data_IF_786755698492
#
_entry.id   IF_786755698492
#
_cell.length_a   1.000
_cell.length_b   1.000
_cell.length_c   1.000
_cell.angle_alpha   90.00
_cell.angle_beta   90.00
_cell.angle_gamma   90.00
#
_symmetry.space_group_name_H-M   'P 1'
#
loop_
_entity.id
_entity.type
_entity.pdbx_description
1 polymer ?
#
# COMPACT_ATOMS: atom_id res chain seq x y z
N UNK A 1 -6.74 -2.97 6.49
CA UNK A 1 -5.70 -3.40 5.41
C UNK A 1 -4.57 -2.91 5.12
N UNK A 2 -3.50 -3.12 4.13
CA UNK A 2 -2.41 -2.52 4.31
C UNK A 2 -1.49 -2.38 5.38
N UNK A 3 -1.08 -0.97 5.05
CA UNK A 3 -0.75 -0.38 6.70
C UNK A 3 -1.10 -0.57 7.74
N UNK A 4 -2.48 -0.28 7.73
CA UNK A 4 -3.61 -1.13 8.90
C UNK A 4 -3.12 -2.48 9.28
N UNK A 5 -2.72 -3.48 8.66
CA UNK A 5 -2.99 -4.66 8.67
C UNK A 5 -1.13 -4.77 9.06
N UNK A 6 -0.54 -4.12 9.34
CA UNK A 6 0.49 -4.01 9.61
C UNK A 6 0.46 -3.68 11.40
N UNK A 7 0.32 -2.43 11.15
CA UNK A 7 -0.36 -1.30 12.50
C UNK A 7 -1.15 -2.81 13.39
N UNK A 8 -2.37 -3.61 12.91
CA UNK A 8 -2.63 -4.48 13.88
C UNK A 8 -1.98 -5.41 14.07
N UNK A 9 -0.59 -6.01 13.25
CA UNK A 9 0.00 -6.99 13.86
C UNK A 9 1.31 -6.56 14.81
N UNK A 10 1.21 -5.24 14.61
CA UNK A 10 2.28 -4.77 15.78
C UNK A 10 1.63 -5.09 17.03
N UNK A 11 0.35 -4.04 16.87
CA UNK A 11 -0.29 -4.37 18.16
C UNK A 11 -0.53 -5.32 18.65
N UNK A 12 -1.00 -6.64 18.16
CA UNK A 12 -0.81 -8.23 18.82
C UNK A 12 0.80 -8.55 19.54
N UNK A 13 1.74 -7.75 19.13
CA UNK A 13 2.71 -8.20 19.35
C UNK A 13 3.64 -7.06 20.63
N UNK A 14 3.34 -6.22 20.84
CA UNK A 14 3.85 -5.30 21.69
C UNK A 14 2.19 -5.60 22.92
N UNK A 15 0.94 -5.66 22.49
CA UNK A 15 0.33 -5.46 23.76
C UNK A 15 -0.80 -7.61 23.39
N UNK A 16 -0.26 -7.83 23.27
CA UNK A 16 -0.73 -9.79 23.49
C UNK A 16 -1.84 -9.93 24.23
N UNK A 17 -2.26 -9.49 25.27
CA UNK A 17 -2.90 -9.60 26.66
C UNK A 17 -4.38 -8.50 26.18
N UNK A 18 -3.92 -7.19 25.13
CA UNK A 18 -5.19 -6.33 24.85
C UNK A 18 -6.10 -6.58 23.30
N UNK A 19 -5.56 -7.38 22.45
CA UNK A 19 -5.94 -7.74 21.30
C UNK A 19 -6.33 -9.56 21.54
N UNK A 20 -8.07 -9.59 21.23
CA UNK A 20 -8.34 -10.43 21.26
C UNK A 20 -8.30 -11.22 19.75
N UNK A 21 -8.97 -10.59 18.40
CA UNK A 21 -8.81 -10.51 17.26
C UNK A 21 -8.01 -9.78 16.08
N UNK A 22 -7.67 -10.21 15.40
CA UNK A 22 -6.60 -9.54 14.62
C UNK A 22 -6.67 -9.85 12.99
N UNK A 23 -7.38 -8.79 12.69
CA UNK A 23 -7.90 -8.94 10.90
C UNK A 23 -6.55 -8.52 9.62
N UNK A 24 -5.67 -9.26 9.57
CA UNK A 24 -4.59 -8.37 8.44
C UNK A 24 -4.98 -8.86 6.96
N UNK A 25 -5.44 -8.03 6.27
CA UNK A 25 -6.09 -7.81 4.86
C UNK A 25 -4.79 -7.05 4.37
N UNK A 26 -4.86 -8.10 2.99
CA UNK A 26 -3.66 -7.03 1.86
C UNK A 26 -2.48 -6.86 2.32
N UNK A 27 -1.60 -7.50 3.60
CA UNK A 27 -0.63 -7.15 4.09
C UNK A 27 0.16 -8.43 4.31
N UNK A 28 1.35 -7.36 4.96
CA UNK A 28 2.96 -8.65 4.52
C UNK A 28 3.49 -8.51 6.25
N UNK A 29 4.39 -8.86 6.55
CA UNK A 29 5.08 -9.15 7.53
C UNK A 29 6.21 -7.82 7.62
N UNK A 30 6.34 -7.65 6.76
CA UNK A 30 7.98 -6.68 5.66
C UNK A 30 7.49 -6.32 4.62
N UNK A 31 7.70 -4.96 4.24
CA UNK A 31 8.15 -5.13 3.05
C UNK A 31 8.76 -5.55 1.82
N UNK A 32 8.61 -5.82 0.85
CA UNK A 32 9.72 -6.20 -0.19
C UNK A 32 10.77 -5.14 -0.50
N UNK A 33 12.01 -5.41 -1.11
CA UNK A 33 13.05 -4.29 -2.04
C UNK A 33 12.22 -3.64 -3.25
N UNK A 34 11.18 -4.55 -3.72
CA UNK A 34 10.06 -3.78 -5.11
C UNK A 34 9.49 -2.39 -4.02
N UNK A 35 8.90 -2.80 -3.02
CA UNK A 35 7.69 -1.53 -2.31
C UNK A 35 8.68 -0.83 -1.78
N UNK A 36 9.82 -1.04 -1.04
CA UNK A 36 10.64 0.01 -0.34
C UNK A 36 11.40 1.20 -1.41
N UNK A 37 11.34 0.20 -3.26
CA UNK A 37 11.67 0.89 -4.22
C UNK A 37 10.69 2.21 -4.50
N UNK A 38 9.44 1.96 -4.47
CA UNK A 38 8.67 2.72 -4.81
C UNK A 38 8.47 3.44 -4.27
N UNK A 39 8.46 3.39 -2.88
CA UNK A 39 8.47 4.21 -1.84
C UNK A 39 9.60 5.70 -1.95
N UNK A 40 10.89 4.88 -2.45
CA UNK A 40 11.71 5.84 -2.71
C UNK A 40 11.87 6.74 -4.10
N UNK A 41 11.13 6.20 -4.84
CA UNK A 41 10.97 6.81 -5.92
C UNK A 41 10.20 8.08 -5.89
N UNK A 42 8.91 7.71 -4.65
CA UNK A 42 7.95 8.55 -4.50
C UNK A 42 8.70 9.78 -3.35
N UNK A 43 9.54 9.60 -2.74
CA UNK A 43 10.45 10.28 -1.24
C UNK A 43 11.16 11.32 -2.02
N UNK A 44 11.70 10.86 -3.55
CA UNK A 44 12.53 11.44 -4.15
C UNK A 44 11.72 12.51 -5.15
N UNK A 45 10.69 12.30 -5.49
CA UNK A 45 10.03 13.48 -6.21
C UNK A 45 9.57 14.64 -5.44
N UNK A 46 9.60 14.24 -3.49
CA UNK A 46 8.97 15.04 -2.99
C UNK A 46 10.11 16.14 -2.60
N UNK A 47 11.37 15.39 -1.87
CA UNK A 47 12.47 15.77 -1.64
C UNK A 47 13.08 16.73 -2.94
N UNK A 48 12.88 16.59 -3.80
CA UNK A 48 13.45 17.38 -5.23
C UNK A 48 12.58 18.47 -5.18
N UNK A 49 11.29 18.40 -4.73
CA UNK A 49 10.49 19.67 -5.17
C UNK A 49 10.92 21.07 -4.67
N UNK A 50 11.08 22.07 -6.00
CA UNK A 50 11.68 23.12 -5.05
C UNK A 50 10.85 23.68 -4.35
N UNK A 51 9.42 23.85 -3.95
CA UNK A 51 8.90 23.84 -3.20
C UNK A 51 8.97 23.38 -1.67
N UNK A 52 9.67 22.50 -1.48
CA UNK A 52 9.63 21.50 -0.43
C UNK A 52 10.81 21.86 0.93
N UNK A 53 11.74 22.84 0.69
CA UNK A 53 12.54 23.58 1.06
C UNK A 53 12.98 23.16 2.35
N UNK A 54 13.05 21.44 2.54
CA UNK A 54 13.75 20.52 3.35
C UNK A 54 12.74 20.34 4.38
N UNK A 55 11.78 20.53 4.13
CA UNK A 55 10.14 20.18 4.72
C UNK A 55 10.05 21.42 5.48
N UNK A 56 10.62 22.49 5.53
CA UNK A 56 10.00 23.83 6.11
C UNK A 56 8.83 24.87 5.09
N UNK A 57 8.54 23.84 4.11
CA UNK A 57 7.24 24.73 3.29
C UNK A 57 5.85 25.54 3.95
N UNK A 58 5.85 24.75 4.93
CA UNK A 58 4.63 25.81 5.57
C UNK A 58 5.31 27.14 5.72
N UNK A 59 6.25 27.03 6.75
CA UNK A 59 6.81 28.59 6.66
C UNK A 59 7.39 29.21 5.94
N UNK A 60 7.39 28.99 4.47
CA UNK A 60 7.25 29.45 3.33
C UNK A 60 5.90 29.92 2.72
N UNK A 61 4.80 29.31 3.18
CA UNK A 61 3.82 29.16 2.68
C UNK A 61 2.95 28.98 1.58
N UNK A 62 3.97 27.86 1.20
CA UNK A 62 3.47 26.97 -0.30
C UNK A 62 3.66 25.87 0.16
N UNK A 63 3.32 25.23 -0.91
CA UNK A 63 2.87 23.06 -0.98
C UNK A 63 4.08 22.84 -2.21
N UNK A 64 5.04 21.62 -1.99
CA UNK A 64 5.33 20.81 -2.72
C UNK A 64 4.37 19.83 -3.91
N UNK A 65 3.56 20.20 -4.66
CA UNK A 65 2.79 20.00 -5.16
C UNK A 65 3.03 18.68 -6.17
N UNK A 66 3.85 19.39 -7.02
CA UNK A 66 4.44 18.36 -8.00
C UNK A 66 5.21 16.98 -7.51
N UNK A 67 5.87 17.15 -6.34
CA UNK A 67 6.35 15.87 -5.69
C UNK A 67 5.54 15.76 -4.87
N UNK A 68 4.33 15.68 -4.64
CA UNK A 68 3.47 15.19 -3.97
C UNK A 68 2.49 14.20 -4.88
N UNK A 69 1.83 14.96 -6.13
CA UNK A 69 1.50 14.78 -7.58
C UNK A 69 2.20 13.42 -8.09
N UNK A 70 3.87 13.40 -8.52
CA UNK A 70 4.01 12.45 -8.70
C UNK A 70 4.44 10.98 -7.80
N UNK A 71 4.37 11.65 -6.47
CA UNK A 71 4.23 10.44 -5.39
C UNK A 71 3.00 9.31 -5.60
N UNK A 72 2.09 10.25 -5.55
CA UNK A 72 0.54 10.22 -6.14
C UNK A 72 0.43 8.98 -6.91
N UNK A 73 1.10 9.29 -8.19
CA UNK A 73 0.63 8.95 -9.23
C UNK A 73 1.41 7.02 -9.23
N UNK A 74 2.42 7.28 -8.81
CA UNK A 74 3.62 6.04 -8.88
C UNK A 74 2.43 5.26 -7.51
N UNK A 75 2.01 5.43 -6.48
CA UNK A 75 0.75 4.87 -5.44
C UNK A 75 -0.01 4.31 -6.73
N UNK A 76 -0.74 5.65 -7.34
CA UNK A 76 -1.99 4.28 -8.34
C UNK A 76 -1.83 3.32 -9.53
N UNK A 77 -0.35 3.43 -9.68
CA UNK A 77 0.12 2.71 -10.41
C UNK A 77 0.23 1.45 -9.60
N UNK A 78 1.11 1.27 -8.57
CA UNK A 78 0.66 0.01 -7.88
C UNK A 78 -0.58 -0.61 -6.78
N UNK A 79 -1.39 0.29 -7.06
CA UNK A 79 -2.57 -0.06 -6.24
C UNK A 79 -3.60 -0.81 -7.73
N UNK A 80 -3.24 -0.53 -8.72
CA UNK A 80 -4.45 -1.87 -9.68
C UNK A 80 -3.33 -2.79 -10.02
N UNK A 81 -4.24 -3.74 -10.39
CA UNK A 81 -3.38 -4.79 -11.42
C UNK A 81 -3.37 -3.96 -12.38
N UNK A 82 -2.25 -4.70 -13.93
CA UNK A 82 -2.81 -4.69 -15.04
C UNK A 82 -4.10 -4.53 -16.17
N UNK A 83 -4.90 -6.24 -15.68
CA UNK A 83 -6.10 -6.06 -15.97
C UNK A 83 -7.26 -4.89 -15.64
N UNK A 84 -6.96 -4.97 -14.39
CA UNK A 84 -7.72 -3.67 -14.13
C UNK A 84 -7.38 -2.31 -14.86
N UNK A 85 -6.10 -1.48 -15.05
CA UNK A 85 -5.95 -0.61 -15.69
C UNK A 85 -6.07 -0.81 -16.92
N UNK A 86 -6.17 -2.13 -17.52
CA UNK A 86 -6.35 -2.47 -19.23
C UNK A 86 -7.69 -2.26 -19.27
N UNK A 87 -8.99 -2.62 -18.68
CA UNK A 87 -10.24 -2.28 -18.84
C UNK A 87 -10.49 -1.20 -18.23
N UNK A 88 -9.47 -0.21 -17.67
CA UNK A 88 -10.56 1.14 -16.89
C UNK A 88 -9.96 1.90 -18.44
N UNK A 89 -8.91 1.83 -18.66
CA UNK A 89 -8.05 2.92 -19.81
C UNK A 89 -8.03 1.93 -21.04
N UNK A 90 -6.78 0.89 -21.18
CA UNK A 90 -6.38 0.28 -22.45
C UNK A 90 -5.76 1.09 -22.95
N UNK A 91 -5.61 1.56 -24.09
CA UNK A 91 -4.68 2.17 -25.25
C UNK A 91 -5.96 3.36 -26.16
N UNK A 92 -6.59 3.57 -24.84
CA UNK A 92 -7.79 4.90 -25.51
C UNK A 92 -7.15 6.43 -24.95
N UNK A 93 -7.23 7.10 -26.11
CA UNK A 93 -6.49 8.53 -26.40
C UNK A 93 -7.96 9.41 -26.05
N UNK A 94 -8.12 10.54 -25.64
CA UNK A 94 -8.56 11.48 -25.52
C UNK A 94 -9.28 12.30 -26.67
N UNK A 95 -8.55 12.36 -27.33
CA UNK A 95 -8.69 13.02 -28.75
C UNK A 95 -8.04 11.86 -30.09
N UNK A 96 -8.54 12.12 -31.32
CA UNK A 96 -8.28 11.44 -32.21
C UNK A 96 -7.04 11.96 -33.01
N UNK A 97 -6.93 13.48 -32.96
CA UNK A 97 -5.63 13.86 -33.38
C UNK A 97 -4.06 13.85 -32.47
N UNK A 98 -3.35 13.19 -33.30
CA UNK A 98 -1.59 12.60 -32.70
C UNK A 98 -1.22 14.12 -32.64
N UNK A 99 -1.00 14.66 -31.65
CA UNK A 99 0.23 15.97 -31.26
C UNK A 99 1.51 15.46 -31.27
N UNK A 100 1.90 14.37 -30.51
CA UNK A 100 3.41 14.54 -30.08
C UNK A 100 4.09 15.07 -29.26
N UNK A 101 3.11 15.47 -28.45
CA UNK A 101 3.34 16.66 -27.22
C UNK A 101 3.73 16.36 -25.86
N UNK A 102 4.80 16.16 -25.40
CA UNK A 102 4.63 15.81 -24.03
C UNK A 102 4.30 16.60 -23.11
N UNK A 103 3.59 17.89 -23.42
CA UNK A 103 3.40 18.63 -22.12
C UNK A 103 1.60 18.42 -22.40
N UNK A 104 1.11 17.76 -23.27
CA UNK A 104 -0.42 17.34 -23.37
C UNK A 104 -0.49 16.30 -22.82
N UNK A 105 -1.96 16.31 -22.86
CA UNK A 105 -2.29 14.85 -22.26
C UNK A 105 -3.29 14.24 -22.89
N UNK A 106 -2.49 12.97 -23.73
CA UNK A 106 -3.24 12.44 -24.79
C UNK A 106 -4.01 11.07 -24.57
N UNK A 107 -3.47 10.33 -23.68
CA UNK A 107 -3.67 9.23 -23.03
C UNK A 107 -4.92 9.39 -21.99
N UNK A 108 -6.44 8.61 -22.14
CA UNK A 108 -7.23 8.24 -20.67
C UNK A 108 -6.23 8.02 -19.52
N UNK A 109 -5.46 7.20 -19.31
CA UNK A 109 -4.27 6.78 -18.51
C UNK A 109 -3.84 7.99 -17.72
N UNK A 110 -3.32 8.91 -18.74
CA UNK A 110 -2.63 10.14 -17.62
C UNK A 110 -3.42 11.29 -17.38
N UNK A 111 -4.90 11.58 -18.00
CA UNK A 111 -5.45 12.21 -17.51
C UNK A 111 -5.78 11.82 -16.19
N UNK A 112 -6.18 10.05 -15.76
CA UNK A 112 -6.58 10.14 -14.57
C UNK A 112 -5.75 10.07 -13.58
N UNK A 113 -4.11 9.76 -13.74
CA UNK A 113 -3.01 9.92 -12.79
C UNK A 113 -2.63 11.55 -12.48
N UNK A 114 -2.88 12.37 -13.28
CA UNK A 114 -2.80 13.76 -13.08
C UNK A 114 -3.69 14.25 -12.20
N UNK A 115 -5.10 13.96 -12.78
CA UNK A 115 -5.96 14.50 -11.52
C UNK A 115 -5.60 13.68 -10.02
N UNK A 116 -5.28 12.36 -10.01
CA UNK A 116 -5.09 11.83 -8.75
C UNK A 116 -4.29 12.10 -7.74
N UNK A 117 -3.14 13.07 -8.16
CA UNK A 117 -2.02 13.30 -7.89
C UNK A 117 -1.97 14.98 -7.91
N UNK A 118 -2.94 15.56 -8.35
CA UNK A 118 -3.28 16.59 -8.00
C UNK A 118 -4.32 17.07 -6.74
N UNK A 119 -5.65 16.32 -6.87
CA UNK A 119 -6.26 16.01 -5.94
C UNK A 119 -5.83 16.03 -4.38
N UNK A 120 -4.67 14.90 -4.69
CA UNK A 120 -4.05 14.36 -3.72
C UNK A 120 -3.25 15.36 -3.20
N UNK A 121 -2.63 16.10 -3.86
CA UNK A 121 -1.53 17.35 -3.40
C UNK A 121 -2.40 18.61 -2.41
N UNK A 122 -3.22 18.55 -2.46
CA UNK A 122 -4.17 19.72 -2.38
C UNK A 122 -4.68 19.58 -0.49
N UNK A 123 -4.35 18.26 -0.23
CA UNK A 123 -4.99 17.44 0.91
C UNK A 123 -4.34 17.12 1.99
N UNK A 124 -3.08 16.30 1.18
CA UNK A 124 -1.95 15.46 2.32
C UNK A 124 -0.65 16.57 2.22
N UNK A 125 -0.20 16.13 3.35
CA UNK A 125 0.89 16.75 4.30
C UNK A 125 2.11 16.22 3.52
N UNK A 126 3.27 16.72 3.12
CA UNK A 126 4.47 16.26 2.26
C UNK A 126 5.64 15.43 3.50
N UNK A 127 5.25 16.12 4.25
CA UNK A 127 6.27 15.59 5.44
C UNK A 127 5.56 14.82 6.29
N UNK A 128 4.80 14.53 6.20
CA UNK A 128 3.72 13.03 7.19
C UNK A 128 3.91 11.89 5.82
N UNK A 129 3.62 11.92 4.37
CA UNK A 129 4.39 10.85 3.51
C UNK A 129 5.25 10.48 3.50
N UNK A 130 6.22 11.74 3.98
CA UNK A 130 7.59 10.90 3.88
C UNK A 130 7.83 10.07 5.18
N UNK A 131 7.32 10.89 6.71
CA UNK A 131 7.43 9.89 7.42
C UNK A 131 6.55 8.34 7.59
N UNK A 132 5.73 8.44 6.94
CA UNK A 132 4.57 7.25 6.71
C UNK A 132 5.46 6.24 5.59
N UNK A 133 6.02 6.81 4.71
CA UNK A 133 6.47 5.56 3.85
C UNK A 133 7.49 5.09 4.43
N UNK A 134 8.78 6.01 5.42
CA UNK A 134 9.29 5.59 6.41
C UNK A 134 9.31 4.48 7.54
N UNK A 135 8.46 4.75 7.79
CA UNK A 135 7.20 3.79 8.97
C UNK A 135 6.78 2.46 8.45
N UNK A 136 6.60 2.32 6.96
CA UNK A 136 6.60 1.19 5.96
C UNK A 136 7.54 0.35 5.66
N UNK A 137 8.61 1.45 5.54
CA UNK A 137 10.24 0.35 4.93
C UNK A 137 10.70 -0.15 6.58
N UNK A 138 10.23 0.39 7.35
CA UNK A 138 11.04 -0.32 9.03
C UNK A 138 10.03 -1.00 9.62
N UNK A 139 9.04 -1.37 9.05
CA UNK A 139 8.66 -2.35 9.59
C UNK A 139 9.10 -3.46 9.58
N UNK A 140 9.42 -4.58 10.42
CA UNK A 140 10.14 -5.65 10.59
C UNK A 140 10.04 -6.18 11.63
N UNK A 141 8.92 -6.68 12.14
CA UNK A 141 8.64 -7.30 13.87
C UNK A 141 9.83 -8.46 13.36
N UNK A 142 10.27 -9.53 13.10
CA UNK A 142 10.90 -10.42 12.90
C UNK A 142 12.85 -9.71 12.94
N UNK A 143 12.35 -8.52 12.88
CA UNK A 143 13.88 -8.52 12.56
C UNK A 143 14.83 -8.55 13.89
N UNK A 144 14.49 -8.22 14.88
CA UNK A 144 14.90 -8.65 16.65
C UNK A 144 15.24 -10.48 16.56
N UNK A 145 14.55 -11.33 15.61
CA UNK A 145 14.57 -12.48 16.19
C UNK A 145 14.93 -13.40 15.01
N UNK A 146 16.12 -12.43 14.26
CA UNK A 146 17.26 -12.82 13.02
C UNK A 146 16.24 -13.22 11.66
N UNK A 147 15.03 -12.80 11.60
CA UNK A 147 14.10 -13.04 10.34
C UNK A 147 13.12 -14.04 10.90
N UNK A 148 13.18 -14.44 11.81
CA UNK A 148 12.34 -15.69 12.38
C UNK A 148 10.99 -14.99 12.70
N UNK A 149 9.92 -15.00 12.11
CA UNK A 149 8.44 -14.41 12.46
C UNK A 149 7.58 -15.31 13.18
N UNK A 150 8.14 -16.53 12.84
CA UNK A 150 7.09 -17.46 14.26
C UNK A 150 7.76 -17.17 15.39
N UNK A 151 9.22 -17.46 15.94
CA UNK A 151 9.21 -16.65 16.82
C UNK A 151 9.00 -15.48 17.42
N UNK A 152 9.07 -14.81 16.52
CA UNK A 152 8.43 -13.18 17.49
C UNK A 152 7.07 -13.31 17.55
N UNK A 153 5.96 -14.39 16.68
CA UNK A 153 4.68 -14.26 16.98
C UNK A 153 4.28 -15.52 18.21
N UNK A 154 5.37 -16.21 18.71
CA UNK A 154 5.13 -17.21 19.36
C UNK A 154 4.19 -16.51 20.79
N UNK A 155 4.78 -15.50 21.00
CA UNK A 155 4.07 -14.38 22.24
C UNK A 155 2.38 -14.16 21.98
N UNK A 156 1.99 -14.13 20.47
CA UNK A 156 0.71 -13.25 20.32
C UNK A 156 -0.73 -14.12 21.08
N UNK A 157 -1.85 -13.63 21.78
CA UNK A 157 -2.91 -14.37 22.03
C UNK A 157 -3.84 -14.45 21.16
N UNK A 158 -4.05 -13.22 20.40
CA UNK A 158 -4.98 -13.37 19.44
C UNK A 158 -5.36 -13.98 18.72
N UNK A 159 -6.72 -14.44 18.18
CA UNK A 159 -6.94 -15.24 16.99
C UNK A 159 -6.99 -14.37 15.83
N UNK A 160 -6.48 -14.99 14.73
CA UNK A 160 -6.02 -14.27 13.44
C UNK A 160 -7.02 -14.47 12.38
N UNK A 161 -7.35 -13.39 11.48
CA UNK A 161 -7.87 -14.10 9.81
C UNK A 161 -7.11 -12.82 9.02
N UNK A 162 -6.40 -13.60 8.12
CA UNK A 162 -5.36 -12.99 7.21
C UNK A 162 -6.40 -13.08 5.89
N UNK A 163 -6.18 -11.95 4.97
CA UNK A 163 -7.22 -12.51 3.68
C UNK A 163 -6.26 -11.42 3.07
N UNK A 164 -6.11 -12.16 1.53
CA UNK A 164 -5.67 -11.93 0.56
C UNK A 164 -6.32 -11.67 -0.81
N UNK A 165 -5.69 -11.07 -1.82
CA UNK A 165 -6.31 -11.06 -3.09
C UNK A 165 -5.78 -11.27 -4.34
N UNK A 166 -5.92 -12.46 -5.44
CA UNK A 166 -5.22 -12.66 -5.91
C UNK A 166 -4.48 -12.02 -7.04
N UNK A 167 -4.90 -10.62 -7.13
CA UNK A 167 -4.54 -9.82 -8.32
C UNK A 167 -3.72 -8.27 -7.46
N UNK A 168 -3.37 -8.69 -6.34
CA UNK A 168 -2.89 -7.99 -5.54
C UNK A 168 -1.40 -7.98 -5.58
N UNK A 169 -0.60 -7.50 -6.68
CA UNK A 169 1.80 -7.29 -6.95
C UNK A 169 2.24 -6.20 -6.04
N UNK A 170 1.13 -5.61 -5.17
CA UNK A 170 1.79 -4.56 -4.04
C UNK A 170 1.92 -5.63 -2.97
N UNK A 171 1.36 -6.27 -1.90
CA UNK A 171 0.69 -7.24 -1.62
C UNK A 171 0.11 -8.67 -1.42
N UNK A 172 1.43 -9.29 -2.29
CA UNK A 172 0.97 -10.24 -3.32
C UNK A 172 0.00 -11.28 -1.99
N UNK A 173 -0.56 -12.71 -2.10
CA UNK A 173 -1.22 -13.61 -1.65
C UNK A 173 0.23 -14.16 -0.98
N UNK A 174 1.12 -14.23 -1.70
CA UNK A 174 2.46 -15.24 -1.17
C UNK A 174 3.21 -14.39 0.65
N UNK A 175 3.10 -13.52 -0.08
CA UNK A 175 3.15 -11.93 1.45
C UNK A 175 2.39 -12.30 2.68
N UNK A 176 1.27 -12.42 2.15
CA UNK A 176 -0.05 -12.90 3.00
C UNK A 176 0.13 -14.40 3.84
N UNK A 177 0.53 -15.58 2.97
CA UNK A 177 0.64 -16.75 3.32
C UNK A 177 2.14 -17.02 4.27
N UNK A 178 2.95 -15.66 4.01
CA UNK A 178 4.24 -16.05 4.90
C UNK A 178 3.82 -15.40 6.88
N UNK A 179 2.79 -14.38 7.27
CA UNK A 179 2.15 -14.50 8.20
C UNK A 179 1.33 -15.46 8.60
N UNK A 180 0.54 -16.29 7.51
CA UNK A 180 -0.12 -17.04 8.16
C UNK A 180 1.03 -18.49 8.63
N UNK A 181 1.35 -18.96 7.71
CA UNK A 181 2.48 -19.77 8.14
C UNK A 181 3.62 -19.67 9.32
N UNK A 182 4.06 -18.11 9.34
CA UNK A 182 4.27 -18.04 10.91
C UNK A 182 3.94 -18.34 11.90
N UNK A 183 2.50 -17.61 11.78
CA UNK A 183 1.13 -18.16 12.70
C UNK A 183 1.16 -19.51 12.85
N UNK A 184 0.78 -20.72 12.24
CA UNK A 184 0.48 -21.86 11.88
C UNK A 184 2.34 -22.85 12.73
N UNK A 185 2.99 -22.63 12.56
CA UNK A 185 4.70 -22.39 13.10
C UNK A 185 4.55 -22.12 14.59
N UNK A 186 4.10 -21.30 15.20
CA UNK A 186 3.85 -20.68 16.26
C UNK A 186 2.42 -21.14 17.24
N UNK A 187 1.67 -22.12 16.45
CA UNK A 187 0.58 -22.94 17.23
C UNK A 187 -0.42 -21.83 17.66
N UNK A 188 -0.61 -21.10 16.76
CA UNK A 188 -1.27 -19.93 16.69
C UNK A 188 -2.80 -19.80 15.85
N UNK A 189 -4.46 -19.49 16.66
CA UNK A 189 -5.20 -19.92 15.69
C UNK A 189 -5.59 -19.06 14.55
N UNK A 190 -5.54 -19.67 13.44
CA UNK A 190 -5.20 -18.57 12.05
C UNK A 190 -6.91 -18.88 10.81
N UNK A 191 -7.17 -17.99 11.10
CA UNK A 191 -7.80 -18.59 9.02
C UNK A 191 -7.20 -17.89 7.94
N UNK A 192 -7.13 -18.38 6.95
CA UNK A 192 -6.19 -17.46 5.89
C UNK A 192 -7.44 -17.91 4.56
N UNK A 193 -8.17 -16.69 3.94
CA UNK A 193 -8.74 -16.45 3.05
C UNK A 193 -8.32 -15.76 1.51
N UNK A 194 -8.53 -16.72 0.57
CA UNK A 194 -7.57 -15.82 -0.54
C UNK A 194 -8.97 -15.40 -1.62
N UNK A 195 -9.13 -14.01 -1.78
CA UNK A 195 -10.45 -13.56 -2.45
C UNK A 195 -9.75 -13.24 -3.87
N UNK A 196 -10.63 -14.37 -5.11
CA UNK A 196 -10.42 -14.06 -6.72
C UNK A 196 -11.10 -12.42 -6.82
N UNK A 197 -10.13 -11.96 -7.40
CA UNK A 197 -10.51 -10.00 -7.41
C UNK A 197 -9.23 -8.98 -8.55
N UNK A 198 -9.90 -8.75 -9.74
CA UNK A 198 -8.95 -8.16 -10.46
C UNK A 198 -8.61 -6.98 -10.24
N UNK A 199 -9.02 -6.42 -8.74
CA UNK A 199 -8.92 -5.13 -8.85
C UNK A 199 -7.24 -4.72 -8.23
N UNK A 200 -6.31 -5.48 -7.79
CA UNK A 200 -5.13 -5.03 -7.49
C UNK A 200 -5.23 -4.99 -5.75
N UNK A 201 -4.09 -4.19 -5.32
CA UNK A 201 -4.26 -3.45 -4.09
C UNK A 201 -5.50 -3.31 -3.67
N UNK A 202 -5.97 -2.42 -4.23
CA UNK A 202 -7.86 -2.07 -4.11
C UNK A 202 -8.71 -2.72 -4.03
N UNK A 203 -8.65 -3.68 -4.21
CA UNK A 203 -9.35 -4.96 -3.89
C UNK A 203 -10.19 -4.87 -2.17
N UNK A 204 -9.02 -4.73 -1.40
CA UNK A 204 -9.67 -4.48 0.19
C UNK A 204 -10.47 -3.26 0.36
N UNK A 205 -10.64 -2.51 -0.59
CA UNK A 205 -11.77 -0.98 -0.50
C UNK A 205 -13.14 -1.33 -1.18
N UNK A 206 -12.81 -2.66 -2.04
CA UNK A 206 -13.86 -2.62 -2.97
C UNK A 206 -15.22 -3.76 -2.21
N UNK A 207 -16.56 -3.30 -2.16
CA UNK A 207 -17.65 -4.45 -2.05
C UNK A 207 -17.39 -5.73 -2.48
N UNK A 208 -16.78 -6.42 -2.54
CA UNK A 208 -16.90 -8.02 -3.40
C UNK A 208 -17.43 -9.06 -2.43
N UNK A 209 -18.36 -9.59 -3.41
CA UNK A 209 -19.06 -10.30 -2.60
C UNK A 209 -18.68 -11.17 -1.28
N UNK A 210 -17.78 -12.10 -2.39
CA UNK A 210 -17.05 -13.00 -1.21
C UNK A 210 -16.20 -12.24 -0.17
N UNK A 211 -15.58 -11.34 -0.38
CA UNK A 211 -14.71 -10.75 0.34
C UNK A 211 -15.61 -9.96 1.58
N UNK A 212 -17.01 -9.36 1.24
CA UNK A 212 -18.01 -9.33 2.60
C UNK A 212 -18.28 -10.20 3.10
N UNK A 213 -18.95 -11.47 2.62
CA UNK A 213 -18.80 -12.75 2.86
C UNK A 213 -17.77 -13.06 4.45
N UNK A 214 -16.92 -13.25 4.38
CA UNK A 214 -15.65 -13.60 5.11
C UNK A 214 -16.14 -12.59 6.49
N UNK A 215 -16.94 -11.79 6.45
CA UNK A 215 -17.22 -11.18 7.86
C UNK A 215 -18.53 -11.76 8.04
N UNK A 216 -19.65 -12.34 7.84
CA UNK A 216 -20.95 -12.88 8.16
C UNK A 216 -20.83 -13.95 8.86
#
# INVERSE_FOLDING_TARGET
GSLGGMQALQWTISYPERVRHCLAIASAPALSAQNIAFNEVARQAILTDPQFHGGHFKAQGVIPKRGLMLARMVGHITYLSDDAMGEKFGHRRKNEQLNFDVHSVEFQVESYLRYQGEEFSERFDANTYLLMTKALDYFDPAGKHDGDLARTLAQVQADFCVISFTTDWRFSPARSREITDALIAAKKNVCYLEIDAPQGHDAFLMPIPRYIQAFS
#
